data_IF_889491374578
#
_entry.id   IF_889491374578
#
_cell.length_a   1.000
_cell.length_b   1.000
_cell.length_c   1.000
_cell.angle_alpha   90.00
_cell.angle_beta   90.00
_cell.angle_gamma   90.00
#
_symmetry.space_group_name_H-M   'P 1'
#
loop_
_entity.id
_entity.type
_entity.pdbx_description
1 polymer ?
#
# COMPACT_ATOMS: atom_id res chain seq x y z
N UNK A 1 -36.82 37.24 -14.73
CA UNK A 1 -36.41 37.92 -13.71
C UNK A 1 -35.74 37.08 -12.38
N UNK A 2 -34.64 36.83 -12.79
CA UNK A 2 -33.96 36.04 -11.93
C UNK A 2 -33.50 36.47 -10.62
N UNK A 3 -34.15 35.80 -9.20
CA UNK A 3 -34.51 36.16 -8.31
C UNK A 3 -33.25 35.46 -7.64
N UNK A 4 -32.49 36.96 -7.00
CA UNK A 4 -31.01 36.64 -6.07
C UNK A 4 -31.65 36.43 -4.74
N UNK A 5 -31.20 34.82 -4.59
CA UNK A 5 -31.41 34.22 -3.21
C UNK A 5 -29.94 34.19 -2.35
N UNK A 6 -29.73 34.92 -0.75
CA UNK A 6 -28.89 34.82 -0.57
C UNK A 6 -28.60 33.52 0.32
N UNK A 7 -27.16 33.36 0.07
CA UNK A 7 -26.80 32.17 0.50
C UNK A 7 -26.65 31.68 2.32
N UNK A 8 -27.13 32.73 3.55
CA UNK A 8 -27.18 32.43 4.47
C UNK A 8 -28.86 32.92 5.07
N UNK A 9 -29.19 31.82 5.38
CA UNK A 9 -30.66 31.87 6.19
C UNK A 9 -30.38 32.84 7.28
N UNK A 10 -30.89 33.30 7.90
CA UNK A 10 -31.23 34.76 8.80
C UNK A 10 -32.14 34.02 9.83
N UNK A 11 -31.54 32.31 10.37
CA UNK A 11 -32.10 32.12 11.56
C UNK A 11 -31.50 32.77 12.96
N UNK A 12 -30.34 33.41 12.80
CA UNK A 12 -29.58 34.10 14.15
C UNK A 12 -30.38 35.43 14.79
N UNK A 13 -30.87 35.61 13.51
CA UNK A 13 -32.11 36.96 13.51
C UNK A 13 -33.55 36.92 13.93
N UNK A 14 -33.68 35.68 14.38
CA UNK A 14 -34.78 34.95 14.77
C UNK A 14 -34.92 35.16 16.30
N UNK A 15 -35.79 36.18 16.75
CA UNK A 15 -35.77 36.71 18.45
C UNK A 15 -37.36 35.22 18.50
N UNK A 16 -37.29 35.49 20.09
CA UNK A 16 -38.11 34.58 20.72
C UNK A 16 -39.84 35.87 20.05
N UNK A 17 -40.79 35.50 19.73
CA UNK A 17 -42.01 35.81 19.38
C UNK A 17 -42.31 37.17 20.94
N UNK A 18 -42.53 38.75 20.30
CA UNK A 18 -43.17 39.39 21.46
C UNK A 18 -44.15 39.38 22.64
N UNK A 19 -43.48 39.32 24.03
CA UNK A 19 -44.71 38.82 24.98
C UNK A 19 -45.26 39.86 25.63
N UNK A 20 -46.17 40.32 25.58
CA UNK A 20 -46.65 41.66 26.03
C UNK A 20 -47.09 41.53 27.78
N UNK A 21 -46.41 42.49 28.38
CA UNK A 21 -46.90 43.34 29.35
C UNK A 21 -47.81 42.99 30.07
N UNK A 22 -48.54 41.83 31.40
CA UNK A 22 -49.90 42.12 32.03
C UNK A 22 -49.93 42.23 33.26
N UNK A 23 -51.26 42.70 33.63
CA UNK A 23 -51.76 43.19 34.73
C UNK A 23 -52.59 42.06 35.22
N UNK A 24 -52.15 41.91 36.47
CA UNK A 24 -53.32 40.61 37.20
C UNK A 24 -54.42 41.42 38.13
N UNK A 25 -55.24 41.27 37.80
CA UNK A 25 -56.17 41.30 38.64
C UNK A 25 -56.57 40.97 39.82
N UNK A 26 -56.71 41.89 41.70
CA UNK A 26 -55.97 40.72 42.66
C UNK A 26 -57.64 40.46 43.02
N UNK A 27 -57.01 39.10 42.97
CA UNK A 27 -58.26 38.22 43.70
C UNK A 27 -58.16 36.84 43.23
N UNK A 28 -57.56 36.64 41.96
CA UNK A 28 -57.55 35.51 41.17
C UNK A 28 -56.18 35.39 40.82
N UNK A 29 -55.19 34.58 39.91
CA UNK A 29 -53.75 34.05 39.14
C UNK A 29 -54.31 33.63 38.27
N UNK A 30 -54.79 34.24 36.89
CA UNK A 30 -55.10 33.62 35.78
C UNK A 30 -54.44 32.26 35.30
N UNK A 31 -54.82 30.80 34.89
CA UNK A 31 -54.14 29.62 34.70
C UNK A 31 -53.05 29.90 33.48
N UNK A 32 -53.31 30.67 32.25
CA UNK A 32 -52.75 30.66 31.71
C UNK A 32 -51.28 31.31 31.80
N UNK A 33 -50.74 31.73 32.77
CA UNK A 33 -49.56 32.84 33.82
C UNK A 33 -48.77 31.35 34.40
N UNK A 34 -49.69 30.05 34.56
CA UNK A 34 -48.89 29.02 34.64
C UNK A 34 -48.12 28.41 33.68
N UNK A 35 -48.61 28.54 32.21
CA UNK A 35 -47.44 28.32 31.09
C UNK A 35 -46.31 29.27 30.96
N UNK A 36 -46.29 30.39 31.64
CA UNK A 36 -45.30 31.58 31.15
C UNK A 36 -43.75 31.11 30.94
N UNK A 37 -43.82 29.86 31.55
CA UNK A 37 -42.13 29.47 31.48
C UNK A 37 -41.86 28.87 30.08
N UNK A 38 -43.10 28.17 29.37
CA UNK A 38 -43.11 27.75 28.06
C UNK A 38 -43.21 28.79 26.77
N UNK A 39 -41.84 28.58 26.24
CA UNK A 39 -41.47 29.58 25.09
C UNK A 39 -41.45 29.04 23.72
N UNK A 40 -41.75 29.51 22.53
CA UNK A 40 -41.71 28.96 20.76
C UNK A 40 -40.48 27.92 20.92
N UNK A 41 -40.44 26.93 20.92
CA UNK A 41 -38.88 25.91 20.79
C UNK A 41 -38.78 25.65 22.14
N UNK A 42 -39.37 26.20 22.91
CA UNK A 42 -38.98 25.57 24.14
C UNK A 42 -40.31 24.95 25.20
N UNK A 43 -40.64 23.74 24.52
CA UNK A 43 -41.93 23.90 25.18
C UNK A 43 -43.44 23.76 24.67
N UNK A 44 -43.47 24.75 23.32
CA UNK A 44 -44.77 25.14 22.47
C UNK A 44 -44.35 24.63 21.20
N UNK A 45 -45.16 24.04 20.68
CA UNK A 45 -46.57 23.77 21.02
C UNK A 45 -46.76 23.16 22.30
N UNK A 46 -47.43 23.32 23.10
CA UNK A 46 -48.12 22.84 24.38
C UNK A 46 -48.55 20.80 24.12
N UNK A 47 -47.85 20.28 24.68
CA UNK A 47 -48.16 18.65 25.01
C UNK A 47 -48.89 18.25 25.50
N UNK A 48 -49.04 16.91 26.16
CA UNK A 48 -49.54 16.45 27.02
C UNK A 48 -49.18 16.78 28.40
N UNK A 49 -47.82 16.72 28.81
CA UNK A 49 -47.67 17.30 30.14
C UNK A 49 -47.84 18.61 30.51
N UNK A 50 -47.95 19.56 29.54
CA UNK A 50 -48.43 21.13 29.49
C UNK A 50 -49.59 20.89 30.21
N UNK A 51 -50.17 19.92 29.65
CA UNK A 51 -52.34 20.06 29.88
C UNK A 51 -52.23 19.30 31.40
N UNK A 52 -51.45 18.21 31.75
CA UNK A 52 -51.29 17.68 33.10
C UNK A 52 -51.22 18.46 33.83
N UNK A 53 -50.08 19.48 33.46
CA UNK A 53 -49.34 20.34 34.60
C UNK A 53 -50.84 21.12 34.83
N UNK A 54 -51.69 22.18 33.72
CA UNK A 54 -52.63 22.37 33.92
C UNK A 54 -54.07 21.81 34.78
N UNK A 55 -54.34 20.42 34.53
CA UNK A 55 -54.83 20.00 35.05
C UNK A 55 -54.89 19.41 36.90
N UNK A 56 -53.70 19.40 37.20
CA UNK A 56 -52.74 19.07 38.38
C UNK A 56 -53.14 20.30 38.89
N UNK A 57 -52.71 21.71 38.65
CA UNK A 57 -53.26 23.26 39.48
C UNK A 57 -54.54 23.47 39.68
N UNK A 58 -55.53 23.00 38.98
CA UNK A 58 -57.02 22.81 38.59
C UNK A 58 -57.68 21.89 39.82
N UNK A 59 -56.83 20.67 40.17
CA UNK A 59 -57.22 19.62 40.96
C UNK A 59 -56.83 20.45 42.35
N UNK A 60 -55.67 20.66 42.45
CA UNK A 60 -54.85 21.94 43.82
C UNK A 60 -55.92 22.58 44.38
N UNK A 61 -56.36 23.58 43.10
CA UNK A 61 -57.21 24.88 43.67
C UNK A 61 -58.11 24.26 44.01
N UNK A 62 -58.95 23.26 43.49
CA UNK A 62 -60.46 22.84 44.11
C UNK A 62 -60.36 21.89 45.13
N UNK A 63 -58.90 21.41 45.50
CA UNK A 63 -58.91 21.13 46.46
C UNK A 63 -58.44 21.81 47.89
N UNK A 64 -57.65 22.65 47.46
CA UNK A 64 -57.21 24.02 48.54
C UNK A 64 -58.91 24.64 48.85
N UNK A 65 -59.77 24.93 48.01
CA UNK A 65 -60.83 25.41 48.04
C UNK A 65 -61.92 24.43 49.27
N UNK A 66 -61.99 23.21 49.38
CA UNK A 66 -62.65 22.19 49.76
C UNK A 66 -62.01 21.77 51.40
N UNK A 67 -61.09 22.54 51.52
CA UNK A 67 -59.85 22.51 52.93
C UNK A 67 -61.08 22.95 54.19
N UNK A 68 -60.87 22.57 55.18
CA UNK A 68 -62.03 23.08 56.10
C UNK A 68 -61.43 23.84 57.13
N UNK A 69 -62.11 25.12 57.39
CA UNK A 69 -62.18 25.79 58.08
C UNK A 69 -61.33 26.17 59.05
N UNK A 70 -60.42 26.90 59.65
CA UNK A 70 -59.71 27.11 60.94
C UNK A 70 -60.38 27.54 62.06
N UNK A 71 -61.80 26.97 62.79
CA UNK A 71 -62.31 27.44 63.92
C UNK A 71 -62.26 26.98 64.99
N UNK A 72 -61.97 25.14 64.50
CA UNK A 72 -61.69 24.65 65.45
C UNK A 72 -60.99 23.46 65.99
N UNK A 73 -60.04 23.06 66.85
CA UNK A 73 -59.12 21.98 67.15
C UNK A 73 -59.35 20.95 66.27
N UNK A 74 -60.60 20.05 65.98
CA UNK A 74 -60.75 18.88 65.24
C UNK A 74 -60.63 19.21 63.67
N UNK A 75 -61.73 20.41 63.40
CA UNK A 75 -61.04 20.81 62.01
C UNK A 75 -59.48 21.55 61.69
N UNK A 76 -58.39 21.34 62.64
CA UNK A 76 -57.52 21.76 62.51
C UNK A 76 -56.39 20.30 61.89
N UNK A 77 -57.16 19.42 62.71
CA UNK A 77 -56.60 18.47 62.99
C UNK A 77 -56.99 17.88 61.87
N UNK A 78 -57.84 17.64 60.86
CA UNK A 78 -58.65 16.96 59.74
C UNK A 78 -57.88 17.75 58.88
N UNK A 79 -57.80 19.44 58.84
CA UNK A 79 -56.89 19.85 57.52
C UNK A 79 -55.33 19.68 57.35
N UNK A 80 -54.81 19.60 58.70
CA UNK A 80 -52.99 19.17 58.85
C UNK A 80 -53.43 17.68 58.14
N UNK A 81 -54.04 17.07 58.37
CA UNK A 81 -53.89 15.31 57.86
C UNK A 81 -54.11 15.35 55.96
N UNK A 82 -55.39 16.07 55.45
CA UNK A 82 -55.57 16.50 53.99
C UNK A 82 -53.72 17.13 53.69
N UNK A 83 -53.78 18.00 54.33
CA UNK A 83 -52.42 18.38 53.40
C UNK A 83 -50.90 17.76 53.42
N UNK A 84 -50.71 16.82 54.71
CA UNK A 84 -49.89 15.82 54.92
C UNK A 84 -50.49 14.97 53.76
N UNK A 85 -51.72 14.32 53.18
CA UNK A 85 -51.87 13.25 52.16
C UNK A 85 -51.45 14.08 51.17
N UNK A 86 -51.92 15.36 50.88
CA UNK A 86 -51.51 15.90 49.32
C UNK A 86 -50.24 16.18 49.35
N UNK A 87 -49.31 16.34 49.88
CA UNK A 87 -47.63 16.49 49.79
C UNK A 87 -47.42 15.27 49.52
N UNK A 88 -47.52 14.30 50.26
CA UNK A 88 -47.21 12.93 49.46
C UNK A 88 -47.62 12.68 48.49
N UNK A 89 -48.51 12.91 47.83
CA UNK A 89 -49.24 12.41 46.45
C UNK A 89 -48.17 13.39 45.73
N UNK A 90 -48.22 14.53 45.68
CA UNK A 90 -47.43 15.52 44.95
C UNK A 90 -45.90 14.96 44.90
N UNK A 91 -45.44 14.77 46.25
CA UNK A 91 -43.81 14.00 46.18
C UNK A 91 -44.10 12.62 45.35
N UNK A 92 -44.90 11.94 45.29
CA UNK A 92 -44.85 10.51 44.56
C UNK A 92 -44.65 10.48 43.29
N UNK A 93 -45.74 11.94 42.59
CA UNK A 93 -45.70 12.24 41.45
C UNK A 93 -44.31 12.53 40.94
N UNK A 94 -43.61 13.72 41.53
CA UNK A 94 -42.43 13.95 41.35
C UNK A 94 -41.33 13.22 41.25
N UNK A 95 -41.46 12.47 42.38
CA UNK A 95 -40.94 10.70 41.93
C UNK A 95 -40.50 10.27 41.24
N UNK A 96 -42.15 9.86 40.05
CA UNK A 96 -42.04 9.11 39.26
C UNK A 96 -41.56 10.20 37.62
N UNK A 97 -41.48 11.17 38.07
CA UNK A 97 -41.13 11.92 36.99
C UNK A 97 -39.48 12.12 36.89
N UNK A 98 -39.53 12.05 37.77
CA UNK A 98 -37.71 12.13 38.46
C UNK A 98 -37.06 10.52 38.32
N UNK A 99 -37.90 9.61 38.02
CA UNK A 99 -37.16 8.12 37.81
C UNK A 99 -37.73 7.62 35.95
N UNK A 100 -38.54 8.53 35.20
CA UNK A 100 -38.58 8.59 34.16
C UNK A 100 -37.38 9.20 33.08
N UNK A 101 -37.34 10.32 34.35
CA UNK A 101 -35.51 11.49 33.31
C UNK A 101 -34.73 10.38 33.89
N UNK A 102 -34.90 9.81 34.93
CA UNK A 102 -33.26 9.00 35.20
C UNK A 102 -33.51 7.72 34.35
N UNK A 103 -34.17 7.27 33.85
CA UNK A 103 -34.71 5.73 32.96
C UNK A 103 -34.00 6.22 31.76
N UNK A 104 -34.61 7.17 30.93
CA UNK A 104 -33.83 7.99 29.84
C UNK A 104 -32.67 8.31 29.51
N UNK A 105 -32.40 8.52 30.84
CA UNK A 105 -30.59 9.11 30.94
C UNK A 105 -29.92 7.97 30.86
N UNK A 106 -30.43 6.36 31.90
CA UNK A 106 -29.11 5.30 31.82
C UNK A 106 -29.67 4.87 30.31
N UNK A 107 -30.62 4.51 29.55
CA UNK A 107 -30.62 3.96 28.19
C UNK A 107 -29.56 4.59 27.50
N UNK A 108 -29.64 5.77 27.41
CA UNK A 108 -28.36 6.74 26.63
C UNK A 108 -27.06 6.49 27.29
N UNK A 109 -27.28 6.37 28.54
CA UNK A 109 -25.53 5.48 28.54
C UNK A 109 -25.12 4.17 28.86
N UNK A 110 -26.09 3.76 28.51
CA UNK A 110 -26.17 2.20 28.24
C UNK A 110 -25.64 2.11 26.68
N UNK A 111 -26.29 2.84 25.84
CA UNK A 111 -26.02 2.93 24.51
C UNK A 111 -24.59 3.42 24.31
N UNK A 112 -24.04 4.23 24.98
CA UNK A 112 -22.78 4.88 25.02
C UNK A 112 -21.59 3.97 25.03
N UNK A 113 -21.78 3.16 26.35
CA UNK A 113 -20.85 2.48 26.94
C UNK A 113 -21.18 0.94 25.84
N UNK A 114 -21.80 0.52 25.21
CA UNK A 114 -22.05 -0.46 24.33
C UNK A 114 -21.15 0.18 23.04
N UNK A 115 -21.29 1.42 22.53
CA UNK A 115 -20.22 1.75 21.33
C UNK A 115 -18.58 1.91 21.89
N UNK A 116 -18.43 2.48 23.10
CA UNK A 116 -17.08 2.61 23.57
C UNK A 116 -16.46 1.04 23.59
N UNK A 117 -17.18 -0.18 24.20
CA UNK A 117 -16.88 -1.24 24.21
C UNK A 117 -16.71 -2.04 22.40
N UNK A 118 -17.54 -1.81 21.75
CA UNK A 118 -17.24 -1.96 20.36
C UNK A 118 -16.00 -1.45 19.69
N UNK A 119 -15.74 -0.50 19.99
CA UNK A 119 -14.80 0.29 19.57
C UNK A 119 -13.49 -0.06 20.27
N UNK A 120 -13.29 -0.53 21.40
CA UNK A 120 -11.91 -0.77 22.63
C UNK A 120 -12.01 -2.25 21.28
N UNK A 121 -13.15 -3.26 21.52
CA UNK A 121 -13.11 -4.79 20.98
C UNK A 121 -12.45 -4.31 19.26
N UNK A 122 -12.96 -3.38 17.98
CA UNK A 122 -12.51 -3.15 17.25
C UNK A 122 -11.06 -3.28 16.65
N UNK A 123 -10.48 -2.34 17.98
CA UNK A 123 -9.17 -2.07 18.18
C UNK A 123 -8.03 -3.31 18.66
N UNK A 124 -8.50 -3.41 19.37
CA UNK A 124 -7.90 -5.21 20.07
C UNK A 124 -7.48 -6.13 18.97
N UNK A 125 -9.16 -6.42 18.21
CA UNK A 125 -8.99 -7.07 17.38
C UNK A 125 -8.11 -6.56 16.33
N UNK A 126 -7.90 -5.75 15.57
CA UNK A 126 -6.99 -4.94 14.88
C UNK A 126 -5.35 -5.02 15.25
N UNK A 127 -5.24 -4.83 16.22
CA UNK A 127 -3.89 -5.24 17.00
C UNK A 127 -3.40 -6.71 17.05
N UNK A 128 -4.10 -7.96 17.53
CA UNK A 128 -4.08 -8.89 17.13
C UNK A 128 -3.65 -9.70 15.88
N UNK A 129 -4.50 -9.24 14.72
CA UNK A 129 -4.67 -8.80 13.61
C UNK A 129 -3.10 -8.54 12.71
N UNK A 130 -2.80 -7.11 13.09
CA UNK A 130 -1.46 -6.79 13.22
C UNK A 130 -0.07 -7.63 13.69
N UNK A 131 0.01 -8.26 14.57
CA UNK A 131 1.03 -9.10 15.63
C UNK A 131 0.57 -10.29 14.58
N UNK A 132 -0.56 -10.94 14.10
CA UNK A 132 -0.89 -12.10 14.00
C UNK A 132 0.05 -12.08 12.13
N UNK A 133 -0.31 -11.25 11.32
CA UNK A 133 0.30 -11.05 10.05
C UNK A 133 1.74 -11.00 10.43
N UNK A 134 2.44 -10.24 11.21
CA UNK A 134 4.17 -10.05 11.33
C UNK A 134 4.29 -11.56 11.76
N UNK A 135 3.73 -12.20 12.72
CA UNK A 135 4.01 -13.43 12.65
C UNK A 135 4.03 -14.51 11.24
N UNK A 136 3.39 -14.29 10.81
CA UNK A 136 3.04 -15.36 9.55
C UNK A 136 4.24 -14.74 8.28
N UNK A 137 4.07 -13.52 8.52
CA UNK A 137 5.56 -13.09 7.58
C UNK A 137 6.83 -13.80 7.96
N UNK A 138 6.76 -13.75 8.90
CA UNK A 138 7.84 -14.14 9.55
C UNK A 138 8.38 -15.53 9.47
N UNK A 139 7.50 -16.47 9.69
CA UNK A 139 7.10 -17.43 9.59
C UNK A 139 7.14 -18.33 7.78
N UNK A 140 7.19 -17.47 6.82
CA UNK A 140 6.50 -17.69 5.51
C UNK A 140 8.17 -16.86 5.16
N UNK A 141 9.11 -16.31 5.42
CA UNK A 141 10.52 -15.67 4.88
C UNK A 141 11.12 -17.15 5.72
N UNK A 142 11.06 -17.47 7.10
CA UNK A 142 11.60 -18.73 7.23
C UNK A 142 11.61 -19.72 6.49
N UNK A 143 10.36 -19.83 5.69
CA UNK A 143 9.77 -21.51 4.71
C UNK A 143 10.33 -21.14 3.80
N UNK A 144 10.73 -19.79 3.11
CA UNK A 144 10.96 -19.24 1.96
C UNK A 144 13.06 -19.55 1.72
N UNK A 145 13.35 -19.52 3.08
CA UNK A 145 14.94 -19.65 3.23
C UNK A 145 15.17 -21.29 3.01
N UNK A 146 14.25 -22.28 4.12
CA UNK A 146 14.32 -23.73 4.02
C UNK A 146 14.23 -24.02 2.63
N UNK A 147 12.90 -23.57 2.15
CA UNK A 147 12.50 -23.86 0.21
C UNK A 147 14.02 -23.69 -0.74
N UNK A 148 14.48 -22.86 -0.65
CA UNK A 148 15.82 -21.94 -0.93
C UNK A 148 17.22 -23.36 -0.60
N UNK A 149 17.47 -23.31 0.69
CA UNK A 149 18.15 -24.21 0.73
C UNK A 149 17.98 -25.57 0.26
N UNK A 150 17.15 -25.87 0.43
CA UNK A 150 16.40 -27.38 -0.40
C UNK A 150 16.72 -27.06 -1.78
N UNK A 151 16.31 -26.11 -2.56
CA UNK A 151 16.71 -26.75 -3.54
C UNK A 151 18.80 -25.89 -4.41
N UNK A 152 19.12 -25.41 -3.22
CA UNK A 152 20.79 -25.41 -3.12
C UNK A 152 20.80 -26.94 -3.00
N UNK A 153 20.79 -27.49 -1.76
CA UNK A 153 20.96 -28.78 -1.67
C UNK A 153 21.21 -29.96 -2.96
N UNK A 154 19.52 -29.89 -3.13
CA UNK A 154 19.26 -30.72 -4.32
C UNK A 154 20.37 -30.88 -5.58
N UNK A 155 20.06 -29.20 -5.79
CA UNK A 155 21.12 -28.67 -7.14
C UNK A 155 22.68 -29.34 -6.60
N UNK A 156 23.54 -29.35 -6.33
CA UNK A 156 24.51 -29.92 -5.21
C UNK A 156 24.56 -31.31 -5.28
N UNK A 157 23.85 -32.03 -4.93
CA UNK A 157 23.58 -33.58 -4.81
C UNK A 157 23.71 -34.00 -6.26
N UNK A 158 22.88 -33.44 -7.38
CA UNK A 158 22.47 -33.48 -8.75
C UNK A 158 23.78 -33.41 -9.17
N UNK A 159 24.58 -31.90 -9.02
CA UNK A 159 26.13 -32.11 -9.71
C UNK A 159 27.39 -33.09 -9.06
N UNK A 160 26.83 -33.12 -7.85
CA UNK A 160 27.55 -34.61 -7.41
C UNK A 160 27.45 -35.82 -7.66
N UNK A 161 26.32 -36.46 -7.84
CA UNK A 161 25.70 -37.02 -8.55
C UNK A 161 25.98 -37.63 -10.19
N UNK A 162 26.57 -36.78 -10.99
CA UNK A 162 27.06 -36.57 -12.05
C UNK A 162 28.67 -36.92 -12.43
N UNK A 163 28.91 -36.50 -11.10
CA UNK A 163 30.90 -37.41 -11.24
C UNK A 163 31.08 -37.96 -9.66
N UNK A 164 30.12 -39.20 -9.38
CA UNK A 164 30.15 -39.85 -8.05
C UNK A 164 31.84 -40.31 -8.01
N UNK A 165 32.74 -40.64 -8.94
CA UNK A 165 34.12 -41.20 -9.03
C UNK A 165 34.98 -40.03 -8.51
N UNK A 166 34.23 -38.82 -8.69
CA UNK A 166 35.40 -37.41 -8.38
C UNK A 166 36.40 -37.61 -9.39
N UNK A 167 36.64 -38.77 -10.31
CA UNK A 167 37.38 -38.10 -11.16
C UNK A 167 37.41 -36.89 -12.43
N UNK A 168 38.76 -36.37 -12.28
CA UNK A 168 38.86 -35.05 -12.70
C UNK A 168 38.81 -35.60 -14.72
N UNK A 169 37.89 -35.01 -15.22
CA UNK A 169 37.66 -35.43 -16.20
C UNK A 169 38.71 -34.44 -17.31
N UNK A 170 39.30 -35.01 -18.52
CA UNK A 170 39.71 -34.12 -19.52
C UNK A 170 39.15 -33.37 -20.08
N UNK A 171 40.01 -31.97 -20.59
CA UNK A 171 39.04 -31.19 -21.15
C UNK A 171 38.83 -31.05 -22.81
N UNK A 172 37.90 -31.51 -23.21
CA UNK A 172 37.23 -31.60 -24.44
C UNK A 172 36.97 -30.24 -25.09
N UNK A 173 37.90 -29.96 -25.94
CA UNK A 173 37.95 -28.09 -26.48
C UNK A 173 37.06 -28.52 -27.69
N UNK A 174 36.63 -29.79 -28.14
CA UNK A 174 35.20 -29.64 -29.54
C UNK A 174 33.86 -29.16 -28.98
N UNK A 175 33.75 -29.99 -27.31
CA UNK A 175 32.54 -29.71 -26.67
C UNK A 175 32.22 -28.32 -26.39
N UNK A 176 33.90 -27.73 -25.51
CA UNK A 176 33.31 -26.41 -25.16
C UNK A 176 33.29 -25.45 -26.61
N UNK A 177 33.68 -25.41 -27.39
CA UNK A 177 33.66 -24.37 -28.34
C UNK A 177 32.11 -24.33 -29.49
N UNK A 178 31.65 -26.05 -28.92
CA UNK A 178 29.95 -26.00 -29.70
C UNK A 178 29.22 -25.35 -28.09
N UNK A 179 29.58 -25.51 -26.73
CA UNK A 179 28.53 -24.58 -26.05
C UNK A 179 28.84 -22.86 -25.95
N UNK A 180 28.42 -22.43 -25.95
CA UNK A 180 28.18 -20.90 -26.12
C UNK A 180 28.48 -20.43 -24.59
N UNK A 181 27.71 -21.55 -23.57
CA UNK A 181 28.25 -21.30 -22.07
C UNK A 181 29.39 -21.41 -21.48
N UNK A 182 30.06 -21.87 -22.25
CA UNK A 182 31.48 -22.61 -21.66
C UNK A 182 32.56 -21.46 -21.85
N UNK A 183 33.81 -21.21 -21.49
CA UNK A 183 35.11 -20.83 -20.72
C UNK A 183 35.27 -19.67 -22.27
N UNK A 184 35.71 -20.48 -23.21
CA UNK A 184 35.90 -19.69 -24.17
C UNK A 184 35.30 -18.26 -24.63
N UNK A 185 34.00 -18.74 -24.39
CA UNK A 185 32.40 -17.96 -25.07
C UNK A 185 32.19 -16.94 -23.64
N UNK A 186 32.09 -17.36 -22.34
CA UNK A 186 31.79 -16.55 -21.14
C UNK A 186 32.97 -17.15 -20.00
N UNK A 187 33.64 -16.48 -19.71
CA UNK A 187 34.24 -16.71 -18.83
C UNK A 187 34.39 -16.55 -17.75
N UNK A 188 34.07 -17.53 -16.35
CA UNK A 188 33.85 -16.90 -15.31
C UNK A 188 34.78 -16.02 -14.13
N UNK A 189 34.67 -15.15 -13.46
CA UNK A 189 35.22 -14.12 -13.51
C UNK A 189 36.86 -14.89 -12.19
N UNK A 190 36.14 -15.68 -11.76
CA UNK A 190 37.01 -16.56 -10.30
C UNK A 190 38.10 -17.21 -11.25
N UNK A 191 38.33 -17.29 -12.76
CA UNK A 191 39.24 -18.24 -13.39
C UNK A 191 40.23 -17.40 -13.59
N UNK A 192 40.24 -16.17 -13.25
CA UNK A 192 41.19 -14.62 -14.16
C UNK A 192 41.52 -14.72 -15.61
N UNK A 193 41.51 -15.95 -16.35
CA UNK A 193 41.50 -15.74 -17.73
C UNK A 193 40.10 -15.05 -18.77
N UNK A 194 40.51 -13.84 -18.79
CA UNK A 194 40.05 -13.08 -19.76
C UNK A 194 40.19 -12.85 -20.71
N UNK A 195 40.40 -13.07 -22.14
CA UNK A 195 41.15 -12.96 -23.42
C UNK A 195 40.76 -11.82 -23.92
N UNK A 196 39.93 -10.86 -24.02
CA UNK A 196 39.65 -9.72 -24.26
C UNK A 196 40.08 -8.54 -23.12
N UNK A 197 40.11 -8.57 -21.98
CA UNK A 197 40.34 -7.65 -21.52
C UNK A 197 41.48 -6.82 -21.21
N UNK A 198 42.77 -7.08 -22.35
CA UNK A 198 43.61 -6.24 -22.87
C UNK A 198 43.88 -5.98 -24.59
N UNK A 199 42.58 -6.35 -25.01
CA UNK A 199 42.49 -6.25 -26.62
C UNK A 199 42.66 -5.13 -27.04
N UNK A 200 42.73 -3.77 -26.39
CA UNK A 200 43.17 -2.40 -26.71
C UNK A 200 45.07 -2.45 -26.55
N UNK A 201 45.77 -3.49 -26.11
CA UNK A 201 47.17 -3.67 -26.64
C UNK A 201 47.39 -4.23 -28.03
N UNK A 202 46.67 -4.39 -28.79
CA UNK A 202 46.66 -5.06 -29.75
C UNK A 202 46.46 -4.42 -30.85
N UNK A 203 45.65 -2.93 -30.43
CA UNK A 203 45.44 -2.12 -31.73
C UNK A 203 46.84 -1.39 -32.14
N UNK A 204 46.64 -1.76 -33.16
CA UNK A 204 48.08 -1.02 -33.76
C UNK A 204 47.78 0.28 -34.41
N UNK A 205 48.36 1.18 -32.98
CA UNK A 205 48.19 2.78 -33.68
C UNK A 205 49.35 3.24 -34.56
N UNK A 206 49.39 2.92 -35.89
CA UNK A 206 50.38 3.38 -36.58
C UNK A 206 50.40 4.74 -37.35
N UNK A 207 51.55 6.10 -36.60
CA UNK A 207 51.36 6.83 -37.79
C UNK A 207 51.18 6.90 -39.42
N UNK A 208 51.90 5.45 -39.67
CA UNK A 208 52.24 5.68 -41.35
C UNK A 208 51.01 4.98 -41.81
N UNK A 209 49.85 4.80 -40.97
CA UNK A 209 48.52 4.23 -42.07
C UNK A 209 47.64 5.44 -41.53
N UNK A 210 47.99 6.51 -41.19
CA UNK A 210 46.87 8.08 -40.76
C UNK A 210 47.20 9.02 -41.80
N UNK A 211 48.57 9.08 -42.33
CA UNK A 211 49.04 10.24 -43.31
C UNK A 211 49.44 9.69 -44.20
N UNK A 212 49.02 10.63 -45.66
CA UNK A 212 49.63 10.06 -46.96
C UNK A 212 50.90 9.88 -47.01
N UNK A 213 51.60 11.15 -46.23
CA UNK A 213 53.60 11.17 -46.24
C UNK A 213 53.91 9.70 -45.32
N UNK A 214 53.18 9.28 -44.44
CA UNK A 214 53.38 8.30 -43.46
C UNK A 214 53.36 6.94 -44.65
N UNK A 215 52.13 7.12 -45.38
CA UNK A 215 52.40 6.02 -46.53
C UNK A 215 53.25 5.33 -47.20
N UNK A 216 53.99 6.95 -48.10
CA UNK A 216 54.98 7.26 -48.46
C UNK A 216 56.55 6.29 -48.24
N UNK A 217 56.48 6.64 -46.69
CA UNK A 217 57.87 6.24 -45.87
C UNK A 217 57.27 4.66 -45.82
N UNK A 218 56.47 4.31 -45.31
CA UNK A 218 55.97 2.98 -45.55
C UNK A 218 56.36 2.18 -46.92
N UNK A 219 55.79 2.58 -47.67
CA UNK A 219 56.37 2.19 -48.96
C UNK A 219 57.46 2.43 -49.42
N UNK A 220 58.23 3.07 -49.36
CA UNK A 220 59.91 3.72 -49.10
C UNK A 220 60.58 2.17 -48.47
N UNK A 221 60.15 2.32 -47.60
CA UNK A 221 60.61 0.72 -46.46
C UNK A 221 60.72 -0.47 -47.12
N UNK A 222 59.71 -0.75 -47.86
CA UNK A 222 59.36 -2.43 -48.44
C UNK A 222 60.39 -2.22 -49.21
N UNK A 223 61.02 -3.83 -49.34
CA UNK A 223 61.62 -3.84 -50.57
C UNK A 223 61.40 -3.84 -51.83
N UNK A 224 61.82 -3.86 -52.67
CA UNK A 224 61.80 -3.40 -54.19
C UNK A 224 60.89 -4.72 -54.64
N UNK A 225 61.26 -5.65 -53.95
CA UNK A 225 60.51 -7.44 -54.57
C UNK A 225 59.33 -7.01 -54.42
N UNK A 226 58.77 -6.35 -53.59
CA UNK A 226 56.96 -6.05 -52.87
C UNK A 226 56.29 -5.14 -54.40
N UNK A 227 57.21 -4.21 -54.72
CA UNK A 227 56.94 -3.26 -55.42
C UNK A 227 57.13 -3.55 -56.74
N UNK A 228 57.79 -3.91 -57.09
CA UNK A 228 58.15 -4.53 -58.42
C UNK A 228 57.71 -6.13 -58.72
N UNK A 229 56.75 -5.72 -59.69
CA UNK A 229 56.69 -7.31 -60.48
C UNK A 229 57.95 -8.39 -60.91
N UNK A 230 58.23 -9.35 -60.11
CA UNK A 230 59.40 -9.91 -61.07
C UNK A 230 58.76 -10.79 -62.31
N UNK A 231 59.04 -10.02 -63.19
CA UNK A 231 58.30 -10.94 -64.09
C UNK A 231 59.25 -12.08 -64.53
N UNK A 232 59.84 -13.13 -64.24
CA UNK A 232 60.50 -14.02 -64.41
C UNK A 232 59.85 -14.70 -65.61
N UNK A 233 60.64 -14.73 -66.69
CA UNK A 233 60.33 -15.35 -67.99
C UNK A 233 60.53 -16.81 -67.49
N UNK A 234 59.73 -17.75 -67.93
CA UNK A 234 60.00 -18.96 -67.55
C UNK A 234 61.62 -19.73 -68.44
N UNK A 235 62.02 -20.28 -67.35
CA UNK A 235 63.49 -20.75 -67.88
C UNK A 235 63.24 -21.99 -68.76
N UNK A 236 64.23 -22.00 -70.12
CA UNK A 236 63.19 -23.26 -70.33
C UNK A 236 63.33 -24.51 -69.79
N UNK A 237 63.00 -25.36 -69.73
CA UNK A 237 63.03 -26.72 -69.36
C UNK A 237 64.29 -27.26 -69.74
N UNK A 238 65.65 -27.41 -69.06
CA UNK A 238 66.44 -28.43 -69.23
C UNK A 238 65.68 -29.82 -68.83
N UNK A 239 65.82 -30.56 -70.00
CA UNK A 239 65.11 -31.89 -69.03
C UNK A 239 66.15 -33.01 -68.85
N UNK A 240 67.72 -32.65 -69.36
CA UNK A 240 68.76 -33.23 -69.36
C UNK A 240 69.58 -32.82 -68.79
N UNK A 241 70.25 -33.35 -67.78
CA UNK A 241 71.71 -33.28 -67.11
C UNK A 241 72.90 -33.23 -67.88
N UNK A 242 73.49 -32.20 -67.31
CA UNK A 242 75.11 -32.28 -68.06
C UNK A 242 75.83 -33.46 -68.57
N UNK A 243 75.14 -34.57 -67.75
CA UNK A 243 75.95 -35.81 -67.77
C UNK A 243 74.80 -37.06 -69.03
N UNK A 244 74.11 -36.41 -69.44
CA UNK A 244 73.30 -36.55 -70.50
C UNK A 244 71.77 -37.36 -70.12
N UNK A 245 71.68 -37.94 -68.78
CA UNK A 245 70.71 -38.65 -68.21
C UNK A 245 69.15 -37.24 -67.99
N UNK A 246 67.71 -37.95 -67.91
CA UNK A 246 66.89 -36.97 -67.91
C UNK A 246 66.31 -36.66 -66.46
N UNK A 247 66.55 -35.27 -65.86
CA UNK A 247 65.91 -34.88 -64.80
C UNK A 247 64.81 -35.71 -64.35
N UNK A 248 64.66 -36.07 -62.94
CA UNK A 248 63.80 -36.71 -62.13
C UNK A 248 62.43 -35.61 -62.24
N UNK A 249 62.30 -34.22 -62.60
CA UNK A 249 61.00 -33.57 -62.68
C UNK A 249 60.39 -33.85 -64.13
N UNK A 250 61.11 -33.90 -65.23
CA UNK A 250 60.81 -34.23 -66.38
C UNK A 250 60.68 -36.02 -66.82
N UNK A 251 61.02 -36.32 -65.92
CA UNK A 251 60.94 -38.03 -66.44
C UNK A 251 59.36 -38.33 -66.75
N UNK A 252 58.06 -37.96 -65.32
CA UNK A 252 56.77 -37.66 -66.35
C UNK A 252 56.45 -37.54 -67.10
N UNK A 253 56.97 -36.56 -67.73
CA UNK A 253 56.46 -35.29 -68.90
C UNK A 253 57.27 -36.69 -70.24
N UNK A 254 58.56 -36.56 -70.22
CA UNK A 254 58.75 -37.94 -71.34
C UNK A 254 58.18 -38.98 -71.26
N UNK A 255 57.80 -40.12 -70.07
CA UNK A 255 57.00 -40.84 -70.12
C UNK A 255 55.42 -40.59 -70.95
N UNK A 256 55.00 -39.43 -70.05
CA UNK A 256 53.39 -38.98 -71.30
C UNK A 256 53.82 -38.48 -72.63
N UNK A 257 54.90 -38.06 -73.27
CA UNK A 257 55.23 -37.74 -74.23
C UNK A 257 55.82 -39.76 -74.58
N UNK A 258 55.83 -40.55 -74.69
CA UNK A 258 56.17 -41.44 -75.24
C UNK A 258 54.94 -42.38 -75.43
N UNK A 259 53.74 -42.17 -74.24
CA UNK A 259 52.61 -42.81 -74.29
C UNK A 259 52.09 -42.22 -75.64
N UNK A 260 52.28 -40.74 -75.96
CA UNK A 260 51.35 -40.03 -76.76
C UNK A 260 51.72 -39.73 -78.08
N UNK A 261 52.77 -40.48 -78.44
CA UNK A 261 53.44 -41.14 -80.14
C UNK A 261 52.76 -42.03 -80.59
#
# INVERSE_FOLDING_TARGET
TLGTQTDYRDGEAQTDPYSPEYIVCGGSVPELLTLATLTWGRGLPAGQEAMEMIDRIREKRAWEAALPPMDSPSNIAKRLKMMEEMERKEWALREQEIEKLHSIRLEVLKKMLWRQEENQSKLVAKRLNDHWQNHQKTKEEKIKKIQHDCALMLRKLIAKRKNVMGKLERRDIIKEYTDFSSQPYAPLSRIGCFPDKNSDCYVVKNFYLNSFAGLCKLEASLPDSVKQIKIKAPKPKCIITETGFIKRSARLEADLAQVHQ
#
